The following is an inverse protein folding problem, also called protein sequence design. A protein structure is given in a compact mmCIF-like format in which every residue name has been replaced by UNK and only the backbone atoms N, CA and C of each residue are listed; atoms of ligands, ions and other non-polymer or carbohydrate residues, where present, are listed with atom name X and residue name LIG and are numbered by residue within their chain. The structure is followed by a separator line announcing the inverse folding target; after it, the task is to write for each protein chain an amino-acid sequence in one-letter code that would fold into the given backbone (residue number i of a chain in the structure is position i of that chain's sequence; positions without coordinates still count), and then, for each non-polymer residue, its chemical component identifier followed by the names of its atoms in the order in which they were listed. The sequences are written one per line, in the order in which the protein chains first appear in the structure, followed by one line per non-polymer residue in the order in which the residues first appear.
data_IF_834502743665
#
_entry.id   IF_834502743665
#
_cell.length_a   1.000
_cell.length_b   1.000
_cell.length_c   1.000
_cell.angle_alpha   90.00
_cell.angle_beta   90.00
_cell.angle_gamma   90.00
#
_symmetry.space_group_name_H-M   'P 1'
#
loop_
_entity.id
_entity.type
_entity.pdbx_description
1 polymer ?
#
# COMPACT_ATOMS: atom_id res chain seq x y z
N UNK A 1 3.19 -15.82 8.28
CA UNK A 1 2.52 -15.35 7.13
C UNK A 1 2.13 -13.91 7.19
N UNK A 2 2.56 -13.19 6.36
CA UNK A 2 2.03 -11.48 5.93
C UNK A 2 1.54 -11.39 4.85
N UNK A 3 0.96 -10.40 4.46
CA UNK A 3 0.04 -10.18 3.58
C UNK A 3 1.02 -9.24 2.01
N UNK A 4 1.08 -10.05 0.79
CA UNK A 4 1.34 -9.43 0.07
C UNK A 4 0.59 -8.54 -1.08
N UNK A 5 0.95 -7.28 -1.46
CA UNK A 5 0.01 -6.53 -1.97
C UNK A 5 1.00 -5.58 -3.60
N UNK A 6 0.42 -7.04 -4.54
CA UNK A 6 1.27 -6.55 -5.70
C UNK A 6 0.21 -5.01 -6.31
N UNK A 7 1.63 -3.81 -6.20
CA UNK A 7 1.15 -2.62 -6.75
C UNK A 7 1.41 -2.42 -8.58
N UNK A 8 0.61 -1.99 -8.90
CA UNK A 8 0.71 -1.97 -10.50
C UNK A 8 1.56 -0.15 -10.71
N UNK A 9 2.46 -0.34 -10.10
CA UNK A 9 3.28 0.75 -9.61
C UNK A 9 4.81 1.06 -10.25
N UNK A 10 5.23 2.13 -10.88
CA UNK A 10 6.34 1.99 -10.79
C UNK A 10 6.98 3.40 -11.14
N UNK A 11 7.87 3.63 -10.52
CA UNK A 11 8.61 5.12 -10.44
C UNK A 11 7.53 6.42 -9.69
N UNK A 12 7.31 5.96 -8.66
CA UNK A 12 5.73 6.01 -7.86
C UNK A 12 4.58 6.43 -8.22
N UNK A 13 4.09 5.84 -9.41
CA UNK A 13 2.95 6.52 -9.93
C UNK A 13 2.43 4.76 -10.82
N UNK A 14 1.26 5.06 -10.75
CA UNK A 14 0.65 3.66 -11.50
C UNK A 14 1.50 3.72 -13.29
N UNK A 15 1.32 2.13 -13.50
CA UNK A 15 2.14 2.36 -15.01
C UNK A 15 1.33 2.73 -15.98
N UNK A 16 1.69 2.91 -17.23
CA UNK A 16 0.30 3.58 -18.16
C UNK A 16 -0.40 2.30 -19.06
N UNK A 17 -0.12 1.07 -18.55
CA UNK A 17 -0.89 0.06 -19.03
C UNK A 17 -0.88 -0.91 -18.11
N UNK A 18 -1.96 -0.60 -17.16
CA UNK A 18 -2.21 -1.58 -15.69
C UNK A 18 -2.93 -2.94 -16.12
N UNK A 19 -3.96 -2.57 -17.00
CA UNK A 19 -4.43 -3.64 -17.77
C UNK A 19 -3.98 -5.07 -18.23
N UNK A 20 -2.94 -4.47 -18.74
CA UNK A 20 -2.12 -5.97 -19.49
C UNK A 20 -0.79 -6.07 -18.38
N UNK A 21 -0.85 -5.45 -17.42
CA UNK A 21 0.57 -5.59 -16.39
C UNK A 21 -0.72 -6.95 -15.18
N UNK A 22 -1.97 -6.66 -14.98
CA UNK A 22 -2.95 -7.11 -14.43
C UNK A 22 -3.36 -8.97 -15.03
N UNK A 23 -3.58 -8.61 -16.28
CA UNK A 23 -3.81 -10.00 -17.41
C UNK A 23 -2.55 -10.89 -17.04
N UNK A 24 -1.35 -10.44 -17.13
CA UNK A 24 -0.13 -11.33 -16.88
C UNK A 24 -0.06 -11.79 -15.61
N UNK A 25 -0.39 -11.27 -14.36
CA UNK A 25 -0.86 -11.57 -13.71
C UNK A 25 -1.83 -12.02 -12.87
N UNK A 26 -2.53 -12.38 -13.45
CA UNK A 26 -3.72 -13.17 -13.22
C UNK A 26 -3.69 -14.81 -13.08
N UNK A 27 -4.50 -15.48 -12.09
CA UNK A 27 -4.06 -16.70 -11.48
C UNK A 27 -2.45 -17.25 -11.30
N UNK A 28 -2.19 -15.92 -10.71
CA UNK A 28 -0.90 -16.37 -9.72
C UNK A 28 -0.84 -16.70 -8.42
N UNK A 29 -2.01 -16.39 -7.95
CA UNK A 29 -2.38 -17.11 -6.05
C UNK A 29 -2.23 -15.44 -5.86
N UNK A 30 -2.37 -14.36 -6.29
CA UNK A 30 -2.81 -13.01 -5.61
C UNK A 30 -4.23 -12.53 -5.14
N UNK A 31 -3.72 -12.36 -3.58
CA UNK A 31 -5.18 -11.93 -3.19
C UNK A 31 -5.97 -10.67 -3.03
N UNK A 32 -4.27 -9.72 -2.74
CA UNK A 32 -4.24 -8.21 -3.00
C UNK A 32 -3.57 -7.33 -4.12
N UNK A 33 -4.52 -6.20 -4.95
CA UNK A 33 -3.70 -5.58 -5.68
C UNK A 33 -4.15 -4.06 -5.63
N UNK A 34 -2.68 -3.13 -6.08
CA UNK A 34 -3.02 -1.70 -5.68
C UNK A 34 -2.25 -1.13 -7.06
N UNK A 35 -2.48 0.37 -6.89
CA UNK A 35 -2.54 1.23 -7.97
C UNK A 35 -2.55 2.62 -7.04
N UNK A 36 -2.34 3.26 -7.44
CA UNK A 36 -1.99 4.98 -7.16
C UNK A 36 -2.83 5.77 -7.59
N UNK A 37 -3.30 6.75 -7.35
CA UNK A 37 -4.24 7.92 -7.33
C UNK A 37 -3.71 8.92 -9.06
N UNK A 38 -2.61 8.59 -9.04
CA UNK A 38 -1.75 9.01 -10.16
C UNK A 38 -1.19 8.36 -10.98
N UNK A 39 -0.67 8.26 -12.38
CA UNK A 39 -0.39 7.82 -13.42
C UNK A 39 -1.29 7.61 -14.71
N UNK A 40 -2.31 7.30 -14.58
CA UNK A 40 -3.57 7.00 -15.61
C UNK A 40 -4.69 7.86 -15.27
N UNK A 41 -5.51 8.00 -16.36
CA UNK A 41 -7.12 8.33 -15.74
C UNK A 41 -7.63 7.62 -15.28
N UNK A 42 -8.91 8.23 -14.39
CA UNK A 42 -9.83 7.46 -12.85
C UNK A 42 -10.80 6.19 -13.90
N UNK A 43 -10.61 6.56 -15.15
CA UNK A 43 -11.88 5.39 -15.85
C UNK A 43 -11.10 3.54 -16.16
N UNK A 44 -9.66 3.71 -15.75
CA UNK A 44 -8.85 3.20 -16.30
C UNK A 44 -8.43 2.55 -15.11
N UNK A 45 -8.45 3.14 -14.03
CA UNK A 45 -8.41 2.10 -12.44
C UNK A 45 -9.76 2.05 -12.25
N UNK A 46 -10.85 2.51 -12.70
CA UNK A 46 -12.20 1.64 -12.51
C UNK A 46 -12.30 0.42 -13.49
N UNK A 47 -11.73 0.69 -14.07
CA UNK A 47 -11.62 -0.91 -14.80
C UNK A 47 -10.68 -2.27 -14.59
N UNK A 48 -9.76 -1.57 -13.77
CA UNK A 48 -9.09 -2.94 -13.54
C UNK A 48 -9.63 -3.03 -12.22
N UNK A 49 -10.17 -2.11 -11.24
CA UNK A 49 -11.08 -2.57 -9.86
C UNK A 49 -11.72 -3.55 -10.12
N UNK A 50 -12.76 -3.27 -11.18
CA UNK A 50 -14.06 -4.07 -11.37
C UNK A 50 -13.47 -5.28 -12.01
N UNK A 51 -11.99 -5.64 -12.99
CA UNK A 51 -11.90 -6.86 -13.21
C UNK A 51 -11.50 -7.38 -12.19
N UNK A 52 -10.21 -6.78 -11.30
CA UNK A 52 -9.75 -7.42 -10.12
C UNK A 52 -10.60 -8.07 -9.13
N UNK A 53 -11.92 -7.03 -8.49
CA UNK A 53 -12.85 -7.80 -7.97
C UNK A 53 -13.44 -8.59 -8.32
N UNK A 54 -13.85 -8.45 -9.61
CA UNK A 54 -14.40 -9.67 -10.26
C UNK A 54 -13.70 -11.33 -10.08
N UNK A 55 -13.00 -10.88 -10.28
CA UNK A 55 -11.63 -12.42 -10.10
C UNK A 55 -11.60 -13.12 -8.87
N UNK A 56 -12.14 -12.11 -7.81
CA UNK A 56 -12.14 -12.18 -6.51
C UNK A 56 -11.02 -11.99 -5.41
N UNK A 57 -10.10 -10.79 -6.19
CA UNK A 57 -8.83 -9.66 -5.47
C UNK A 57 -10.07 -8.85 -4.10
N UNK A 58 -9.20 -8.45 -3.60
CA UNK A 58 -9.11 -7.28 -3.21
C UNK A 58 -8.34 -6.02 -3.58
N UNK A 59 -8.89 -4.98 -3.55
CA UNK A 59 -7.95 -3.94 -4.77
C UNK A 59 -7.75 -2.65 -3.40
N UNK A 60 -7.08 -1.97 -3.63
CA UNK A 60 -6.14 -1.14 -2.73
C UNK A 60 -5.85 0.27 -3.73
N UNK A 61 -6.55 1.77 -3.38
CA UNK A 61 -5.61 2.55 -4.44
C UNK A 61 -5.21 3.49 -2.98
N UNK A 62 -3.51 3.68 -3.27
CA UNK A 62 -2.72 4.85 -2.33
C UNK A 62 -2.49 6.09 -2.90
N UNK A 63 -2.75 6.77 -2.41
CA UNK A 63 -2.63 8.43 -2.45
C UNK A 63 -1.97 8.63 -1.94
N UNK A 64 -1.28 9.76 -2.83
CA UNK A 64 0.09 10.02 -2.80
C UNK A 64 -0.21 11.73 -2.94
N UNK A 65 -0.97 12.23 -3.32
CA UNK A 65 -1.00 13.87 -3.56
C UNK A 65 -0.19 14.62 -2.28
N UNK A 66 0.08 15.96 -2.43
CA UNK A 66 0.82 16.33 -1.44
C UNK A 66 -0.13 17.38 -1.15
N UNK A 67 -1.41 17.83 -1.49
CA UNK A 67 -1.77 19.25 -1.50
C UNK A 67 -3.40 18.08 -0.49
N UNK A 68 -3.95 18.77 0.69
CA UNK A 68 -4.84 18.45 0.99
C UNK A 68 -6.27 18.28 0.18
N UNK A 69 -6.42 19.32 -0.76
CA UNK A 69 -7.76 19.50 -1.33
C UNK A 69 -7.00 18.13 -2.94
N UNK A 70 -6.20 17.94 -3.17
CA UNK A 70 -5.90 17.12 -3.37
C UNK A 70 -6.07 15.06 -3.17
N UNK A 71 -5.13 15.02 -1.96
CA UNK A 71 -5.55 13.65 -0.99
C UNK A 71 -7.24 13.76 -1.18
N UNK A 72 -8.11 15.03 -0.61
CA UNK A 72 -9.81 14.52 -0.75
C UNK A 72 -10.14 14.35 -1.71
N UNK A 73 -9.37 15.01 -2.75
CA UNK A 73 -10.40 14.72 -4.17
C UNK A 73 -10.38 13.29 -4.16
N UNK A 74 -8.84 12.94 -4.14
CA UNK A 74 -8.30 11.29 -4.04
C UNK A 74 -9.17 10.32 -3.51
N UNK A 75 -9.50 10.44 -2.22
CA UNK A 75 -10.28 9.77 -1.10
C UNK A 75 -12.11 9.51 -1.85
N UNK A 76 -12.42 10.91 -2.50
CA UNK A 76 -13.52 10.69 -3.17
C UNK A 76 -13.70 9.80 -4.46
N UNK A 77 -12.41 9.99 -5.00
CA UNK A 77 -12.46 9.22 -6.28
C UNK A 77 -12.51 7.45 -6.31
N UNK A 78 -11.40 7.33 -4.77
CA UNK A 78 -11.27 6.12 -4.39
C UNK A 78 -13.13 5.32 -3.95
N UNK A 79 -13.73 6.53 -3.48
CA UNK A 79 -15.07 5.91 -2.81
C UNK A 79 -15.91 5.81 -4.09
N UNK A 80 -15.58 6.72 -5.61
CA UNK A 80 -16.58 6.41 -6.33
C UNK A 80 -16.13 4.91 -7.58
N UNK A 81 -14.83 4.82 -7.38
CA UNK A 81 -14.21 3.47 -7.97
C UNK A 81 -14.48 2.05 -6.99
N UNK A 82 -14.71 2.50 -5.70
CA UNK A 82 -15.37 1.17 -4.91
C UNK A 82 -14.22 0.49 -4.61
N UNK A 83 -12.96 0.53 -4.67
CA UNK A 83 -12.31 -0.29 -4.09
C UNK A 83 -12.41 -0.43 -2.60
N UNK A 84 -11.69 -1.57 -1.96
CA UNK A 84 -11.99 -2.40 -1.10
C UNK A 84 -10.84 -1.52 -0.10
N UNK A 85 -9.76 -1.21 -0.38
CA UNK A 85 -9.25 -0.55 0.87
C UNK A 85 -8.53 1.09 0.25
N UNK A 86 -8.14 1.82 1.44
CA UNK A 86 -7.37 3.51 0.68
C UNK A 86 -6.43 3.46 1.70
N UNK A 87 -5.14 3.64 0.84
CA UNK A 87 -3.76 3.90 1.50
C UNK A 87 -3.57 4.99 1.55
N UNK A 88 -2.91 5.85 2.39
CA UNK A 88 -2.00 6.56 2.45
C UNK A 88 -2.94 8.28 2.98
N UNK A 89 -2.30 9.29 2.48
CA UNK A 89 -3.10 10.37 3.01
C UNK A 89 -2.52 11.08 4.60
N UNK A 90 -2.61 12.07 4.41
CA UNK A 90 -1.70 12.81 5.53
C UNK A 90 -3.15 13.59 6.53
N UNK A 91 -4.26 13.73 6.08
CA UNK A 91 -5.57 14.61 6.37
C UNK A 91 -6.28 12.84 6.89
N UNK A 92 -6.03 12.42 7.91
CA UNK A 92 -7.10 11.01 8.31
C UNK A 92 -8.37 11.50 8.81
N UNK A 93 -8.55 12.84 9.76
CA UNK A 93 -9.74 13.16 10.41
C UNK A 93 -10.84 13.98 9.22
N UNK A 94 -10.36 14.65 8.00
CA UNK A 94 -11.17 14.83 7.08
C UNK A 94 -11.28 13.60 5.87
N UNK A 95 -10.32 12.92 6.14
CA UNK A 95 -10.25 11.57 5.12
C UNK A 95 -11.62 10.46 5.63
N UNK A 96 -11.11 10.40 7.04
CA UNK A 96 -12.56 9.49 7.53
C UNK A 96 -13.81 10.01 7.03
N UNK A 97 -13.90 11.50 7.38
CA UNK A 97 -15.65 12.14 6.71
C UNK A 97 -15.90 11.80 5.14
N UNK A 98 -14.94 11.83 4.61
CA UNK A 98 -14.84 11.34 2.96
C UNK A 98 -15.46 10.48 2.64
N UNK A 99 -14.52 9.37 3.42
CA UNK A 99 -15.04 7.59 3.72
C UNK A 99 -15.86 7.33 4.45
N UNK A 100 -16.92 7.82 4.98
CA UNK A 100 -18.54 7.87 5.26
C UNK A 100 -19.24 6.90 5.02
N UNK A 101 -19.76 6.35 5.42
CA UNK A 101 -20.52 4.99 4.63
C UNK A 101 -19.73 4.72 3.61
N UNK A 102 -18.53 4.68 3.17
CA UNK A 102 -18.20 3.43 2.31
C UNK A 102 -17.61 2.29 2.79
N UNK A 103 -18.18 1.32 2.44
CA UNK A 103 -16.84 -0.06 2.82
C UNK A 103 -15.62 -0.13 2.95
N UNK A 104 -14.76 0.73 2.44
CA UNK A 104 -13.40 0.80 2.45
C UNK A 104 -12.76 0.46 3.37
N UNK A 105 -11.84 -0.09 3.38
CA UNK A 105 -10.95 0.41 4.97
C UNK A 105 -9.69 1.34 4.58
N UNK A 106 -9.33 2.12 5.46
CA UNK A 106 -8.63 3.50 5.26
C UNK A 106 -7.43 3.35 6.13
N UNK A 107 -6.69 3.46 5.21
CA UNK A 107 -4.76 2.83 5.87
C UNK A 107 -3.93 4.17 5.68
N UNK A 108 -4.56 5.43 6.85
CA UNK A 108 -3.73 6.70 6.29
C UNK A 108 -2.43 6.65 6.73
N UNK A 109 -1.37 7.54 6.77
CA UNK A 109 0.09 7.45 6.86
C UNK A 109 0.55 7.85 8.41
N UNK A 110 0.87 7.41 9.01
CA UNK A 110 1.32 7.68 10.62
C UNK A 110 2.81 8.72 10.14
N UNK A 111 2.49 9.46 10.86
CA UNK A 111 3.85 10.51 10.90
C UNK A 111 3.87 11.60 10.14
N UNK A 112 5.13 12.21 9.40
CA UNK A 112 5.28 13.01 8.85
C UNK A 112 5.77 12.62 7.54
N UNK A 113 5.00 12.56 6.17
CA UNK A 113 4.53 12.42 5.45
C UNK A 113 5.25 13.53 3.65
N UNK A 114 6.36 13.57 3.49
CA UNK A 114 6.37 14.95 2.27
C UNK A 114 6.98 14.42 1.14
N UNK A 115 6.77 15.26 -0.22
CA UNK A 115 7.40 14.78 -1.50
C UNK A 115 7.26 13.77 -2.14
N UNK A 116 7.22 13.67 -3.87
CA UNK A 116 6.83 13.00 -4.30
C UNK A 116 8.32 12.25 -5.45
N UNK A 117 8.79 11.03 -4.99
CA UNK A 117 8.26 9.96 -4.22
C UNK A 117 8.09 10.59 -2.68
N UNK A 118 7.09 9.61 -1.92
CA UNK A 118 6.89 10.33 -0.46
C UNK A 118 8.11 9.77 0.15
N UNK A 119 8.29 10.32 1.38
CA UNK A 119 9.43 10.29 2.41
C UNK A 119 8.54 10.53 3.74
N UNK A 120 8.91 9.44 4.34
CA UNK A 120 8.39 9.51 6.23
C UNK A 120 9.79 10.34 6.99
N UNK A 121 9.24 10.82 7.58
CA UNK A 121 10.07 11.78 8.41
C UNK A 121 9.42 11.94 10.19
N UNK A 122 10.33 11.95 11.00
CA UNK A 122 10.11 12.03 12.26
C UNK A 122 10.76 10.87 13.38
N UNK A 123 11.01 11.07 14.78
CA UNK A 123 11.14 10.03 15.92
C UNK A 123 10.15 8.97 15.76
N UNK A 124 11.11 8.06 15.75
CA UNK A 124 10.23 6.54 16.04
C UNK A 124 9.24 6.60 16.95
N UNK A 125 9.18 7.18 18.21
CA UNK A 125 8.18 7.70 19.14
C UNK A 125 7.03 8.55 18.68
N UNK A 126 7.63 9.35 17.85
CA UNK A 126 6.53 10.28 17.76
C UNK A 126 5.35 9.89 16.74
N UNK A 127 6.45 8.71 15.60
CA UNK A 127 5.56 8.28 14.46
C UNK A 127 4.83 7.27 15.20
N UNK A 128 4.93 6.37 16.10
CA UNK A 128 4.61 5.63 16.91
C UNK A 128 3.29 5.92 17.98
N UNK A 129 3.30 7.30 18.41
CA UNK A 129 2.26 7.79 19.05
C UNK A 129 1.50 8.33 18.18
N UNK A 130 1.73 8.70 16.93
CA UNK A 130 0.67 9.35 15.71
C UNK A 130 -0.07 7.94 15.41
N UNK A 131 0.23 7.16 15.23
CA UNK A 131 -0.05 5.90 14.64
C UNK A 131 -0.90 5.38 16.06
N UNK A 132 -1.16 5.39 17.37
CA UNK A 132 -2.03 5.37 17.75
C UNK A 132 -2.95 6.04 17.76
N UNK A 133 -2.84 7.83 17.94
CA UNK A 133 -4.06 8.31 17.50
C UNK A 133 -4.63 8.22 16.37
N UNK A 134 -4.40 7.95 15.07
CA UNK A 134 -4.84 7.97 14.38
C UNK A 134 -5.56 6.41 14.05
N UNK A 135 -5.05 5.32 14.58
CA UNK A 135 -5.93 4.28 15.00
C UNK A 135 -7.29 4.43 16.19
N UNK A 136 -7.08 5.25 16.87
CA UNK A 136 -8.14 5.26 17.11
C UNK A 136 -9.28 6.54 17.03
N UNK A 137 -9.21 7.15 15.49
CA UNK A 137 -10.38 7.77 14.83
C UNK A 137 -11.33 6.69 13.95
N UNK A 138 -12.25 7.20 14.63
CA UNK A 138 -13.68 6.23 13.47
C UNK A 138 -13.79 6.32 12.27
N UNK A 139 -13.45 5.52 11.61
CA UNK A 139 -13.77 5.09 9.73
C UNK A 139 -12.18 4.96 9.80
N UNK A 140 -10.56 5.00 10.75
CA UNK A 140 -9.73 4.66 9.90
C UNK A 140 -9.71 2.87 10.68
N UNK A 141 -8.71 2.15 10.14
CA UNK A 141 -8.90 0.67 10.10
C UNK A 141 -7.34 0.28 10.43
N UNK A 142 -6.58 0.48 10.17
CA UNK A 142 -5.39 0.67 9.79
C UNK A 142 -4.28 1.74 9.62
N UNK A 143 -3.31 1.59 9.20
CA UNK A 143 -2.04 1.88 8.85
C UNK A 143 -1.41 1.73 7.39
N UNK A 144 -1.06 2.70 6.83
CA UNK A 144 0.28 2.80 5.57
C UNK A 144 1.54 3.07 6.02
N UNK A 145 2.54 2.51 6.63
CA UNK A 145 3.94 2.68 6.53
C UNK A 145 4.42 2.67 6.19
N UNK A 146 5.59 3.69 5.66
CA UNK A 146 6.41 4.16 4.67
C UNK A 146 7.91 3.61 5.28
N UNK A 147 8.26 2.92 6.19
CA UNK A 147 8.98 2.29 6.85
C UNK A 147 10.34 2.70 6.12
N UNK A 148 10.39 1.82 5.23
CA UNK A 148 12.04 2.05 4.25
C UNK A 148 12.39 3.10 3.39
N UNK A 149 11.34 4.09 3.56
CA UNK A 149 11.12 5.53 3.19
C UNK A 149 11.53 6.61 4.10
N UNK A 150 11.82 6.25 5.32
CA UNK A 150 12.51 6.57 6.52
C UNK A 150 14.13 7.13 6.08
N UNK A 151 14.76 8.30 6.15
CA UNK A 151 15.75 8.42 5.83
C UNK A 151 16.68 7.57 6.77
N UNK A 152 16.66 8.00 8.06
CA UNK A 152 17.46 7.24 8.94
C UNK A 152 17.13 6.17 10.03
N UNK A 153 15.81 6.26 10.28
CA UNK A 153 15.59 4.92 11.16
C UNK A 153 15.57 3.56 10.43
N UNK A 154 15.92 2.63 11.44
CA UNK A 154 15.88 1.58 10.58
C UNK A 154 14.50 0.90 10.58
N UNK A 155 14.14 0.14 9.75
CA UNK A 155 12.52 0.09 9.27
C UNK A 155 11.86 -1.37 9.83
N UNK A 156 12.56 -2.17 10.65
CA UNK A 156 12.16 -2.82 11.35
C UNK A 156 11.79 -2.28 12.57
N UNK A 157 12.67 -1.99 13.15
CA UNK A 157 12.61 -1.71 14.51
C UNK A 157 11.55 -0.31 14.15
N UNK A 158 11.29 0.58 13.51
CA UNK A 158 10.20 1.59 13.37
C UNK A 158 9.05 0.39 13.12
N UNK A 159 8.94 -0.41 11.92
CA UNK A 159 7.86 -1.19 11.85
C UNK A 159 7.41 -1.58 13.30
N UNK A 160 8.00 -2.74 13.87
CA UNK A 160 7.55 -2.83 15.23
C UNK A 160 7.16 -2.12 16.14
N UNK A 161 7.66 -0.75 16.45
CA UNK A 161 6.87 0.46 16.88
C UNK A 161 5.74 0.28 16.75
N UNK A 162 5.25 0.81 15.23
CA UNK A 162 4.46 1.27 15.06
C UNK A 162 3.38 0.08 15.05
N UNK A 163 3.38 -1.00 14.70
CA UNK A 163 2.83 -1.93 14.97
C UNK A 163 2.12 -2.56 16.40
N UNK A 164 3.10 -2.37 17.49
CA UNK A 164 2.91 -2.12 18.80
C UNK A 164 1.25 -1.04 19.20
N UNK A 165 1.74 0.16 18.85
CA UNK A 165 1.10 1.09 19.09
C UNK A 165 -0.68 0.99 18.11
N UNK A 166 0.00 0.76 16.98
CA UNK A 166 -1.55 0.54 16.35
C UNK A 166 -2.54 -0.29 16.92
N UNK A 167 -4.22 0.16 16.54
CA UNK A 167 -5.14 -0.54 16.78
C UNK A 167 -5.65 -1.35 15.65
N UNK A 168 -5.14 -1.87 14.51
CA UNK A 168 -4.77 -2.23 12.68
C UNK A 168 -4.09 -2.71 12.70
N UNK A 169 -4.29 -3.28 10.86
CA UNK A 169 -3.33 -3.69 10.53
C UNK A 169 -2.31 -2.72 10.13
N UNK A 170 -1.27 -2.88 9.84
CA UNK A 170 0.17 -1.87 9.31
C UNK A 170 0.81 -2.50 8.23
N UNK A 171 0.46 -1.68 6.89
CA UNK A 171 0.75 -2.63 6.14
C UNK A 171 2.01 -1.40 5.34
N UNK A 172 3.29 -2.36 5.54
CA UNK A 172 4.54 -1.76 4.89
C UNK A 172 4.67 -1.66 3.16
N UNK A 173 4.91 -0.11 3.41
CA UNK A 173 4.60 0.43 1.80
C UNK A 173 5.93 1.21 1.44
N UNK A 174 6.30 1.05 0.12
CA UNK A 174 7.23 2.06 -0.65
C UNK A 174 8.71 1.25 -0.45
N UNK A 175 9.30 0.94 -1.06
CA UNK A 175 11.02 0.81 -1.13
C UNK A 175 11.19 -0.78 -1.17
N UNK A 176 10.26 -1.38 -0.75
CA UNK A 176 10.26 -3.13 -0.37
C UNK A 176 10.94 -3.63 -1.65
N UNK A 177 12.11 -4.18 -1.87
CA UNK A 177 13.02 -4.94 -2.99
C UNK A 177 13.70 -6.04 -2.58
N UNK A 178 13.68 -6.86 -1.64
CA UNK A 178 14.26 -8.08 -1.09
C UNK A 178 12.96 -9.08 -0.30
N UNK A 179 13.55 -10.37 -0.57
CA UNK A 179 13.64 -11.08 0.55
C UNK A 179 13.85 -10.88 1.51
N UNK A 180 14.39 -10.33 1.86
CA UNK A 180 15.43 -10.12 3.65
C UNK A 180 14.59 -8.92 4.28
N UNK A 181 14.47 -7.87 3.31
CA UNK A 181 13.01 -6.87 3.79
C UNK A 181 11.73 -7.60 4.31
N UNK A 182 10.87 -8.50 3.16
CA UNK A 182 9.88 -8.97 3.62
C UNK A 182 9.82 -10.13 4.93
N UNK A 183 10.67 -10.88 5.06
CA UNK A 183 10.87 -11.75 6.32
C UNK A 183 11.03 -10.45 7.94
N UNK A 184 12.33 -9.50 7.67
CA UNK A 184 12.41 -8.40 8.57
C UNK A 184 10.86 -7.89 9.09
N UNK A 185 10.17 -7.90 8.22
CA UNK A 185 8.85 -7.32 7.79
C UNK A 185 7.76 -7.75 8.61
N UNK A 186 7.62 -9.03 8.44
CA UNK A 186 6.87 -10.17 8.84
C UNK A 186 7.18 -10.47 10.51
N UNK A 187 8.80 -10.72 10.63
CA UNK A 187 9.49 -10.57 11.91
C UNK A 187 9.00 -9.72 12.80
N UNK A 188 9.08 -8.17 12.48
CA UNK A 188 8.42 -6.87 13.09
C UNK A 188 6.79 -6.80 13.26
N UNK A 189 5.80 -7.86 12.50
CA UNK A 189 4.67 -7.57 12.72
C UNK A 189 3.48 -7.22 11.69
N UNK A 190 4.45 -6.74 11.28
CA UNK A 190 3.10 -6.54 10.07
C UNK A 190 2.40 -6.92 9.26
N UNK A 191 1.19 -6.46 9.56
CA UNK A 191 0.11 -7.52 8.87
C UNK A 191 0.27 -7.92 7.11
N UNK A 192 1.26 -6.68 6.46
CA UNK A 192 1.08 -6.89 4.86
C UNK A 192 2.48 -6.24 4.92
N UNK A 193 3.06 -6.20 3.46
CA UNK A 193 3.45 -4.96 2.33
C UNK A 193 3.06 -4.83 0.95
N UNK A 194 3.66 -3.63 0.29
CA UNK A 194 3.20 -3.39 -0.89
C UNK A 194 4.50 -3.33 -1.58
N UNK A 195 5.04 -4.22 -2.81
CA UNK A 195 5.68 -3.66 -4.34
C UNK A 195 5.04 -3.82 -5.21
N UNK A 196 5.57 -2.69 -6.07
CA UNK A 196 5.43 -2.02 -7.41
C UNK A 196 6.97 -2.37 -7.98
N UNK A 197 7.67 -0.69 -8.14
CA UNK A 197 8.61 -1.10 -8.64
C UNK A 197 10.05 -2.26 -8.61
N UNK A 198 9.94 -2.41 -7.85
CA UNK A 198 11.02 -3.52 -7.64
C UNK A 198 10.92 -5.02 -8.51
N UNK A 199 9.69 -5.04 -8.86
CA UNK A 199 9.44 -6.27 -9.58
C UNK A 199 9.35 -5.82 -11.03
N UNK A 200 8.76 -4.75 -11.35
CA UNK A 200 9.13 -4.03 -12.63
C UNK A 200 10.47 -3.84 -13.09
N UNK A 201 11.47 -3.81 -11.58
CA UNK A 201 13.14 -3.26 -12.08
C UNK A 201 13.50 -4.81 -12.48
N UNK A 202 12.73 -5.64 -12.29
CA UNK A 202 13.20 -7.38 -12.05
C UNK A 202 14.64 -7.89 -10.86
N UNK A 203 14.28 -7.16 -9.61
CA UNK A 203 15.31 -6.67 -8.54
C UNK A 203 14.55 -8.38 -8.01
N UNK A 204 13.62 -8.71 -8.02
CA UNK A 204 12.93 -9.85 -7.28
C UNK A 204 13.49 -11.11 -7.81
N UNK A 205 13.88 -12.41 -7.20
CA UNK A 205 13.78 -13.45 -7.47
C UNK A 205 12.38 -13.67 -8.67
N UNK A 206 12.83 -14.97 -9.16
CA UNK A 206 11.16 -15.18 -10.29
C UNK A 206 11.65 -15.37 -11.73
N UNK A 207 12.49 -14.55 -12.74
CA UNK A 207 13.37 -14.47 -13.57
C UNK A 207 12.39 -12.71 -14.09
N UNK A 208 12.73 -12.81 -15.67
CA UNK A 208 12.35 -11.77 -16.13
C UNK A 208 10.91 -11.04 -16.56
N UNK A 209 10.03 -11.97 -15.86
CA UNK A 209 8.13 -11.89 -16.00
C UNK A 209 7.75 -11.46 -14.88
N UNK A 210 6.82 -10.82 -14.27
CA UNK A 210 6.07 -9.92 -13.86
C UNK A 210 5.77 -11.29 -12.84
N UNK A 211 4.67 -12.06 -13.58
CA UNK A 211 4.15 -12.87 -12.89
C UNK A 211 5.24 -13.82 -12.18
N UNK A 212 6.01 -13.96 -12.95
CA UNK A 212 7.32 -15.01 -12.06
C UNK A 212 7.72 -14.11 -11.00
N UNK A 213 7.94 -13.32 -11.01
CA UNK A 213 8.68 -12.50 -9.36
C UNK A 213 7.27 -12.78 -8.60
N UNK A 214 6.25 -12.08 -8.86
CA UNK A 214 5.05 -12.22 -8.01
C UNK A 214 5.05 -13.20 -7.64
N UNK A 215 4.68 -14.36 -8.19
CA UNK A 215 4.82 -15.82 -7.30
C UNK A 215 6.15 -16.39 -6.72
N UNK A 216 7.15 -15.69 -6.75
CA UNK A 216 8.25 -15.69 -5.23
C UNK A 216 8.08 -14.89 -4.07
N UNK A 217 7.54 -13.70 -5.28
CA UNK A 217 7.01 -12.88 -3.49
C UNK A 217 6.30 -13.66 -2.70
N UNK A 218 4.57 -14.44 -3.00
CA UNK A 218 3.78 -15.27 -2.69
C UNK A 218 4.53 -15.82 -1.76
N UNK A 219 5.70 -17.01 -2.28
CA UNK A 219 6.25 -17.74 -1.76
C UNK A 219 7.30 -17.50 -0.53
N UNK A 220 7.74 -16.13 -0.87
CA UNK A 220 8.86 -15.56 0.28
C UNK A 220 7.72 -15.03 1.53
N UNK A 221 6.17 -14.38 1.15
CA UNK A 221 5.41 -14.61 1.95
C UNK A 221 5.00 -15.37 2.90
N UNK A 222 5.22 -16.54 2.47
CA UNK A 222 4.28 -17.75 3.05
C UNK A 222 2.88 -17.72 2.37
N UNK A 223 2.66 -17.47 1.81
CA UNK A 223 1.10 -17.57 0.80
C UNK A 223 1.91 -18.90 -0.44
N UNK A 224 1.78 -20.02 -0.24
CA UNK A 224 1.78 -20.77 -1.68
C UNK A 224 0.54 -20.62 -1.99
N UNK A 225 0.76 -20.77 -3.48
CA UNK A 225 -0.06 -20.64 -4.62
C UNK A 225 -1.12 -22.16 -4.53
#
# INVERSE_FOLDING_TARGET
MIEFVFMLTHHDRTVDDPLAVYEEVRGTGLRYIGFKDIGVPVEVLDEVCAKAQKDGLEVMLEVVSTSKEDELRSLAAAAMIGVDWVLGGTHPVEGSVVLTDIPARYCPFPGTVTGHPSVLTGEITEIANRAREITALDGVSGLDLLAYRHPTADAAELTRAVVQAASGPVIAAGSVASVAQIEALAAAGAWGFTIGGAIFEGRLPGGPSVAGQVREVLRAAGQAA
#
